data_IF_778863903072
#
_entry.id   IF_778863903072
#
_cell.length_a   1.000
_cell.length_b   1.000
_cell.length_c   1.000
_cell.angle_alpha   90.00
_cell.angle_beta   90.00
_cell.angle_gamma   90.00
#
_symmetry.space_group_name_H-M   'P 1'
#
loop_
_entity.id
_entity.type
_entity.pdbx_description
1 polymer ?
#
# COMPACT_ATOMS: atom_id res chain seq x y z
N UNK A 1 -17.87 -43.28 -4.01
CA UNK A 1 -17.84 -42.08 -5.45
C UNK A 1 -17.11 -40.70 -4.82
N UNK A 2 -15.75 -41.06 -5.08
CA UNK A 2 -15.06 -39.91 -5.48
C UNK A 2 -15.58 -38.73 -5.74
N UNK A 3 -15.43 -37.30 -4.75
CA UNK A 3 -15.47 -36.55 -5.52
C UNK A 3 -14.11 -35.97 -5.74
N UNK A 4 -13.27 -35.71 -6.42
CA UNK A 4 -11.92 -35.41 -6.95
C UNK A 4 -12.38 -34.15 -6.80
N UNK A 5 -11.95 -33.00 -5.74
CA UNK A 5 -11.50 -31.62 -5.79
C UNK A 5 -10.47 -31.25 -6.81
N UNK A 6 -10.79 -31.12 -8.19
CA UNK A 6 -9.80 -30.07 -8.88
C UNK A 6 -9.59 -28.95 -8.17
N UNK A 7 -8.09 -28.91 -7.45
CA UNK A 7 -7.94 -27.67 -7.08
C UNK A 7 -7.24 -26.54 -8.40
N UNK A 8 -8.54 -26.04 -8.66
CA UNK A 8 -8.11 -24.62 -10.00
C UNK A 8 -7.12 -24.28 -8.89
N UNK A 9 -6.11 -23.46 -9.39
CA UNK A 9 -4.77 -22.60 -8.87
C UNK A 9 -5.62 -20.99 -9.12
N UNK A 10 -5.57 -20.10 -7.97
CA UNK A 10 -6.23 -18.94 -7.96
C UNK A 10 -4.83 -18.14 -7.71
N UNK A 11 -5.17 -16.70 -7.72
CA UNK A 11 -4.01 -15.88 -7.51
C UNK A 11 -2.42 -15.95 -7.01
N UNK A 12 -2.88 -17.19 -5.63
CA UNK A 12 -1.79 -17.63 -4.68
C UNK A 12 -2.12 -19.21 -4.83
N UNK A 13 -1.17 -19.27 -5.52
CA UNK A 13 -0.82 -21.15 -5.93
C UNK A 13 0.14 -21.88 -5.31
N UNK A 14 0.62 -23.22 -4.82
CA UNK A 14 1.58 -23.81 -4.33
C UNK A 14 2.67 -24.03 -5.35
N UNK A 15 3.58 -23.94 -4.81
CA UNK A 15 4.69 -24.17 -5.14
C UNK A 15 5.15 -24.96 -5.68
N UNK A 16 6.23 -24.82 -7.51
CA UNK A 16 7.15 -25.66 -7.41
C UNK A 16 8.51 -24.99 -6.93
N UNK A 17 9.17 -26.53 -6.34
CA UNK A 17 10.36 -26.00 -5.58
C UNK A 17 11.40 -25.49 -6.99
N UNK A 18 12.33 -24.41 -6.93
CA UNK A 18 13.49 -23.95 -6.84
C UNK A 18 13.26 -22.84 -7.02
N UNK A 19 15.06 -21.67 -6.83
CA UNK A 19 15.31 -20.76 -6.85
C UNK A 19 15.72 -20.04 -5.51
N UNK A 20 16.81 -20.31 -5.23
CA UNK A 20 17.26 -19.57 -4.45
C UNK A 20 18.06 -17.94 -5.22
N UNK A 21 18.02 -16.61 -4.69
CA UNK A 21 18.48 -15.61 -5.79
C UNK A 21 18.61 -14.80 -4.28
N UNK A 22 19.53 -14.09 -4.45
CA UNK A 22 19.90 -12.97 -3.34
C UNK A 22 19.58 -11.89 -3.27
N UNK A 23 19.28 -11.04 -2.00
CA UNK A 23 19.25 -10.03 -1.93
C UNK A 23 20.45 -8.57 -2.38
N UNK A 24 19.82 -7.77 -2.66
CA UNK A 24 20.82 -6.41 -2.76
C UNK A 24 20.11 -5.43 -2.32
N UNK A 25 20.97 -4.52 -1.17
CA UNK A 25 20.24 -2.93 -0.60
C UNK A 25 21.08 -1.92 -1.44
N UNK A 26 20.30 -1.17 -1.72
CA UNK A 26 20.19 -0.31 -2.28
C UNK A 26 19.45 1.26 -1.68
N UNK A 27 19.88 1.85 -0.47
CA UNK A 27 19.32 2.80 0.02
C UNK A 27 19.32 4.24 -0.98
N UNK A 28 18.27 4.56 -1.59
CA UNK A 28 18.21 5.57 -2.01
C UNK A 28 17.46 6.82 -1.01
N UNK A 29 18.48 7.82 -1.06
CA UNK A 29 18.27 8.92 -0.14
C UNK A 29 17.92 9.87 -1.36
N UNK A 30 16.67 11.08 -1.06
CA UNK A 30 15.83 11.92 -2.01
C UNK A 30 15.25 12.72 -0.90
N UNK A 31 15.63 14.11 -0.80
CA UNK A 31 15.59 15.16 -0.21
C UNK A 31 13.57 15.49 -0.58
N UNK A 32 13.01 15.53 0.54
CA UNK A 32 11.51 16.17 0.61
C UNK A 32 11.48 17.26 0.19
N UNK A 33 10.56 17.54 -0.73
CA UNK A 33 9.51 18.64 -1.08
C UNK A 33 8.78 18.90 -0.30
N UNK A 34 8.68 19.45 0.52
CA UNK A 34 8.08 20.36 1.92
C UNK A 34 6.34 20.45 0.96
N UNK A 35 5.11 19.87 0.40
CA UNK A 35 3.95 20.19 0.12
C UNK A 35 3.32 20.57 1.44
N UNK A 36 2.10 21.38 1.24
CA UNK A 36 1.53 22.45 2.25
C UNK A 36 0.68 20.53 3.37
N UNK A 37 0.82 20.62 4.60
CA UNK A 37 -0.40 19.85 4.94
C UNK A 37 -1.67 19.78 4.85
N UNK A 38 -2.55 18.44 4.63
CA UNK A 38 -3.33 18.81 4.52
C UNK A 38 -4.34 18.75 5.79
N UNK A 39 -4.19 19.82 6.45
CA UNK A 39 -4.95 20.59 7.13
C UNK A 39 -6.34 20.17 6.68
N UNK A 40 -7.51 19.31 7.05
CA UNK A 40 -9.19 19.48 7.03
C UNK A 40 -9.23 18.14 5.75
N UNK A 41 -8.65 16.55 6.23
CA UNK A 41 -9.50 15.24 5.48
C UNK A 41 -10.22 15.44 7.22
N UNK A 42 -11.54 15.73 7.04
CA UNK A 42 -12.79 15.61 8.19
C UNK A 42 -12.99 14.33 7.56
N UNK A 43 -12.78 13.20 7.67
CA UNK A 43 -12.79 11.69 7.60
C UNK A 43 -14.56 11.36 8.30
N UNK A 44 -15.25 11.29 7.24
CA UNK A 44 -16.61 11.01 7.79
C UNK A 44 -16.94 9.92 8.99
N UNK A 45 -17.38 10.63 10.58
CA UNK A 45 -17.03 9.99 11.39
C UNK A 45 -18.03 9.80 12.00
N UNK A 46 -18.58 8.46 12.64
CA UNK A 46 -19.36 8.03 12.73
C UNK A 46 -20.08 9.52 14.08
N UNK A 47 -21.44 8.88 14.27
CA UNK A 47 -22.25 10.13 15.80
C UNK A 47 -21.65 10.27 16.90
N UNK A 48 -20.94 10.64 17.57
CA UNK A 48 -20.37 10.87 19.19
C UNK A 48 -21.99 10.74 19.94
N UNK A 49 -21.30 9.84 20.64
CA UNK A 49 -23.10 9.61 21.49
C UNK A 49 -23.84 10.45 21.97
N UNK A 50 -23.23 11.74 22.98
CA UNK A 50 -23.44 12.69 23.44
C UNK A 50 -24.25 13.45 22.66
N UNK A 51 -24.15 13.54 21.48
CA UNK A 51 -24.59 14.07 19.97
C UNK A 51 -25.83 13.55 19.38
N UNK A 52 -25.88 12.26 19.45
CA UNK A 52 -26.93 10.92 19.01
C UNK A 52 -28.39 11.52 19.69
N UNK A 53 -28.36 12.81 19.92
CA UNK A 53 -29.77 12.90 20.39
C UNK A 53 -30.61 14.24 19.62
N UNK A 54 -32.41 14.06 19.82
CA UNK A 54 -32.96 14.87 18.60
C UNK A 54 -32.84 16.65 19.47
N UNK A 55 -32.30 16.68 20.40
CA UNK A 55 -31.85 18.33 21.36
C UNK A 55 -30.62 18.32 20.13
N UNK A 56 -29.57 17.53 20.09
CA UNK A 56 -28.57 17.96 19.02
C UNK A 56 -28.56 18.07 17.85
N UNK A 57 -29.68 17.30 17.11
CA UNK A 57 -30.00 17.02 15.87
C UNK A 57 -31.09 18.53 15.39
N UNK A 58 -31.42 18.68 16.45
CA UNK A 58 -32.85 20.04 15.96
C UNK A 58 -31.63 21.14 15.80
N UNK A 59 -31.13 21.35 16.95
CA UNK A 59 -30.14 22.46 17.45
C UNK A 59 -29.18 22.53 16.00
N UNK A 60 -28.77 21.27 15.78
CA UNK A 60 -27.68 20.99 14.42
C UNK A 60 -26.47 21.69 15.12
N UNK A 61 -26.14 21.35 16.71
CA UNK A 61 -25.13 20.98 17.64
C UNK A 61 -24.51 20.03 18.30
N UNK A 62 -23.20 19.98 18.12
CA UNK A 62 -22.29 18.96 18.63
C UNK A 62 -21.29 19.47 19.10
N UNK A 63 -21.58 19.59 20.58
CA UNK A 63 -20.42 20.63 21.45
C UNK A 63 -20.64 20.00 22.26
N UNK A 64 -20.15 18.41 22.57
CA UNK A 64 -19.98 17.62 24.32
C UNK A 64 -19.19 18.42 24.91
N UNK A 65 -19.80 18.27 26.34
CA UNK A 65 -18.48 19.10 27.56
C UNK A 65 -17.39 17.99 27.40
N UNK A 66 -16.26 18.41 27.83
CA UNK A 66 -15.04 17.56 27.97
C UNK A 66 -15.38 17.34 29.47
N UNK A 67 -14.99 16.12 30.20
CA UNK A 67 -15.35 15.53 31.80
C UNK A 67 -13.73 15.94 32.53
N UNK A 68 -12.87 16.65 32.06
CA UNK A 68 -12.05 17.16 32.58
C UNK A 68 -11.98 18.13 33.18
N UNK A 69 -13.06 19.04 32.42
CA UNK A 69 -13.61 20.74 33.05
C UNK A 69 -14.95 20.80 33.39
N UNK A 70 -15.53 20.10 32.44
CA UNK A 70 -17.14 20.03 32.26
C UNK A 70 -17.77 21.40 31.56
N UNK A 71 -16.61 21.75 31.02
CA UNK A 71 -17.22 23.13 29.88
C UNK A 71 -17.37 22.08 28.60
N UNK A 72 -18.16 22.82 27.47
CA UNK A 72 -18.47 22.70 26.16
C UNK A 72 -17.04 22.72 25.10
N UNK A 73 -16.04 21.60 24.33
CA UNK A 73 -15.28 21.32 23.81
C UNK A 73 -14.07 21.74 24.93
N UNK A 74 -13.96 21.67 26.16
CA UNK A 74 -12.98 21.84 27.07
C UNK A 74 -12.55 23.77 26.92
N UNK A 75 -13.27 24.22 27.41
CA UNK A 75 -13.46 26.05 26.67
C UNK A 75 -12.47 26.47 28.35
N UNK A 76 -12.89 25.93 29.39
CA UNK A 76 -12.64 26.60 30.79
C UNK A 76 -10.68 25.95 30.95
N UNK A 77 -9.93 25.11 29.95
CA UNK A 77 -8.91 24.68 30.11
C UNK A 77 -8.16 25.06 29.02
N UNK A 78 -9.20 25.68 28.06
CA UNK A 78 -8.64 26.19 26.90
C UNK A 78 -8.35 25.10 25.57
N UNK A 79 -8.95 24.09 25.46
CA UNK A 79 -8.74 23.15 24.80
C UNK A 79 -9.06 22.90 23.59
N UNK A 80 -10.19 23.91 23.24
CA UNK A 80 -11.35 24.16 22.16
C UNK A 80 -12.48 25.12 22.42
N UNK A 81 -13.27 25.29 21.14
CA UNK A 81 -14.35 25.98 21.55
C UNK A 81 -15.41 25.38 20.84
N UNK A 82 -16.55 25.19 21.14
CA UNK A 82 -17.81 25.33 20.05
C UNK A 82 -17.80 26.00 18.84
N UNK A 83 -17.80 25.98 17.89
CA UNK A 83 -17.78 27.06 16.47
C UNK A 83 -18.63 26.70 15.27
N UNK A 84 -18.67 27.22 14.44
CA UNK A 84 -19.65 26.84 13.07
C UNK A 84 -18.66 26.20 12.24
N UNK A 85 -19.13 25.50 11.22
CA UNK A 85 -18.20 24.23 10.42
C UNK A 85 -18.23 24.82 9.35
N UNK A 86 -16.69 24.95 9.14
CA UNK A 86 -16.82 25.29 7.63
C UNK A 86 -16.41 24.04 6.96
N UNK A 87 -16.66 24.43 5.64
CA UNK A 87 -16.77 23.72 5.05
C UNK A 87 -16.13 23.91 3.63
N UNK A 88 -15.85 23.30 2.35
CA UNK A 88 -15.25 23.97 1.11
C UNK A 88 -16.75 24.32 0.34
N UNK A 89 -16.45 25.18 -0.60
CA UNK A 89 -17.60 26.01 -0.98
C UNK A 89 -16.86 25.47 -2.72
N UNK A 90 -16.42 24.84 -3.35
CA UNK A 90 -16.25 24.21 -4.52
C UNK A 90 -17.21 23.13 -4.68
N UNK A 91 -16.90 23.38 -6.07
CA UNK A 91 -18.15 22.55 -6.31
C UNK A 91 -17.71 21.05 -6.64
N UNK A 92 -19.35 19.90 -6.65
CA UNK A 92 -18.34 18.51 -6.65
C UNK A 92 -18.11 18.29 -8.49
N UNK A 93 -17.27 17.01 -8.26
CA UNK A 93 -16.91 16.40 -9.51
C UNK A 93 -18.03 16.30 -10.36
N UNK A 94 -17.58 16.27 -12.19
CA UNK A 94 -19.23 16.28 -12.64
C UNK A 94 -19.31 14.61 -12.79
N UNK A 95 -19.01 13.69 -12.14
CA UNK A 95 -19.61 12.51 -11.45
C UNK A 95 -20.99 12.32 -10.76
N UNK A 96 -20.63 13.90 -9.99
CA UNK A 96 -22.09 13.57 -9.15
C UNK A 96 -23.09 14.88 -9.58
N UNK A 97 -24.17 14.27 -10.26
CA UNK A 97 -24.72 15.54 -11.23
C UNK A 97 -25.94 16.08 -10.52
N UNK A 98 -26.39 15.52 -8.92
CA UNK A 98 -26.79 15.93 -7.68
C UNK A 98 -26.42 17.03 -7.15
N UNK A 99 -27.70 17.32 -6.11
CA UNK A 99 -27.21 18.47 -5.07
C UNK A 99 -28.42 18.44 -3.42
N UNK A 100 -28.30 18.41 -3.10
CA UNK A 100 -29.04 18.16 -1.79
C UNK A 100 -29.83 16.85 -1.47
N UNK A 101 -29.17 15.89 -2.25
CA UNK A 101 -30.20 14.45 -1.90
C UNK A 101 -29.27 13.42 -1.31
N UNK A 102 -27.92 13.62 -0.86
CA UNK A 102 -27.04 12.78 0.27
C UNK A 102 -26.23 13.56 1.63
N UNK A 103 -27.19 12.72 2.32
CA UNK A 103 -26.17 13.45 3.77
C UNK A 103 -24.80 13.87 4.18
N UNK A 104 -24.10 13.14 2.74
CA UNK A 104 -22.53 13.26 2.69
C UNK A 104 -21.87 14.29 2.03
N UNK A 105 -22.87 15.07 1.15
CA UNK A 105 -22.57 16.42 1.13
C UNK A 105 -22.05 17.35 1.93
N UNK A 106 -21.29 18.02 1.71
CA UNK A 106 -20.34 18.86 2.50
C UNK A 106 -20.89 18.26 3.75
N UNK A 107 -19.88 17.57 4.10
CA UNK A 107 -19.83 16.67 5.37
C UNK A 107 -19.50 17.54 6.64
N UNK A 108 -20.00 17.74 7.48
CA UNK A 108 -21.08 17.33 8.83
C UNK A 108 -22.55 18.25 8.27
N UNK A 109 -22.64 18.60 7.13
CA UNK A 109 -23.97 19.61 7.51
C UNK A 109 -25.10 19.38 7.67
N UNK A 110 -25.26 18.02 7.27
CA UNK A 110 -26.71 17.43 6.92
C UNK A 110 -27.15 17.51 8.37
N UNK A 111 -26.66 16.70 9.50
CA UNK A 111 -26.50 16.74 10.53
C UNK A 111 -26.46 18.18 11.52
N UNK A 112 -24.85 18.26 11.59
CA UNK A 112 -24.35 19.85 12.15
C UNK A 112 -23.88 20.59 12.00
N UNK A 113 -24.33 21.85 11.83
CA UNK A 113 -23.51 23.33 11.37
C UNK A 113 -22.43 23.77 12.71
N UNK A 114 -22.57 23.18 13.95
CA UNK A 114 -21.59 23.43 15.32
C UNK A 114 -21.01 22.61 15.24
N UNK A 115 -19.93 23.02 15.78
CA UNK A 115 -18.93 21.37 16.53
C UNK A 115 -17.81 21.95 16.91
N UNK A 116 -16.64 21.32 17.79
CA UNK A 116 -15.94 21.44 18.53
C UNK A 116 -14.96 21.71 17.59
N UNK A 117 -14.43 22.98 17.93
CA UNK A 117 -12.93 23.13 17.28
C UNK A 117 -11.74 23.18 18.34
N UNK A 118 -10.86 22.08 18.04
CA UNK A 118 -10.10 21.81 19.09
C UNK A 118 -8.36 23.23 19.16
N UNK A 119 -8.06 23.69 19.93
CA UNK A 119 -6.78 24.70 20.02
C UNK A 119 -5.87 23.87 19.94
N UNK A 120 -4.15 24.33 19.40
CA UNK A 120 -3.43 23.55 19.52
C UNK A 120 -3.34 22.30 19.07
N UNK A 121 -2.47 21.51 20.18
CA UNK A 121 -2.70 19.76 19.86
C UNK A 121 -3.60 18.70 20.40
N UNK A 122 -4.79 19.61 20.68
CA UNK A 122 -5.81 19.22 21.10
C UNK A 122 -6.68 18.03 20.06
N UNK A 123 -7.63 17.40 20.15
CA UNK A 123 -8.87 16.80 19.05
C UNK A 123 -9.65 16.21 19.74
N UNK A 124 -10.31 15.46 18.88
CA UNK A 124 -11.39 14.36 19.32
C UNK A 124 -13.24 15.42 19.37
N UNK A 125 -14.04 14.57 19.29
CA UNK A 125 -15.31 15.10 19.71
C UNK A 125 -15.49 16.04 20.50
N UNK A 126 -14.93 16.20 21.50
CA UNK A 126 -14.87 16.92 22.38
C UNK A 126 -13.54 17.89 22.86
N UNK A 127 -12.94 17.67 21.85
CA UNK A 127 -11.00 18.56 22.52
C UNK A 127 -10.29 17.69 23.60
N UNK A 128 -11.10 16.48 24.24
CA UNK A 128 -10.29 15.05 25.57
C UNK A 128 -9.13 15.19 24.76
N UNK A 129 -8.89 14.60 23.88
CA UNK A 129 -8.08 13.80 23.39
C UNK A 129 -7.05 14.70 22.48
N UNK A 130 -5.44 14.27 22.04
CA UNK A 130 -4.28 14.82 21.72
C UNK A 130 -4.72 14.07 20.03
N UNK A 131 -3.37 15.23 19.13
CA UNK A 131 -3.40 15.03 17.72
C UNK A 131 -2.48 13.79 17.43
N UNK A 132 -2.90 13.08 16.58
CA UNK A 132 -1.92 11.87 16.32
C UNK A 132 -0.47 12.01 16.46
N UNK A 133 -0.32 11.60 16.90
CA UNK A 133 2.09 11.67 17.39
C UNK A 133 1.96 12.12 18.82
N UNK A 134 0.91 13.03 19.44
CA UNK A 134 0.99 13.93 20.42
C UNK A 134 0.28 13.14 21.64
N UNK A 135 0.87 13.30 22.84
CA UNK A 135 0.42 12.41 24.27
C UNK A 135 0.62 13.38 25.43
N UNK A 136 0.39 12.77 26.63
CA UNK A 136 0.34 13.12 27.93
C UNK A 136 -0.88 14.08 27.96
N UNK A 137 -1.29 14.93 29.71
CA UNK A 137 -2.72 15.40 29.59
C UNK A 137 -2.67 16.82 28.65
N UNK A 138 -1.03 17.86 28.26
CA UNK A 138 -1.22 18.76 27.57
C UNK A 138 -0.83 18.19 26.59
N UNK A 139 -1.15 17.32 25.74
CA UNK A 139 -0.37 17.21 24.23
C UNK A 139 0.38 17.57 23.89
N UNK A 140 1.45 17.76 24.87
CA UNK A 140 2.89 18.66 24.61
C UNK A 140 3.62 17.37 24.54
N UNK A 141 3.75 16.23 24.40
CA UNK A 141 4.85 14.93 24.42
C UNK A 141 4.48 14.76 22.79
N UNK A 142 5.57 14.30 22.08
CA UNK A 142 5.68 14.08 20.78
C UNK A 142 6.33 12.54 20.85
N UNK A 143 5.52 11.41 20.39
CA UNK A 143 5.91 10.43 20.43
C UNK A 143 5.81 9.87 18.80
N UNK A 144 6.38 8.71 18.69
CA UNK A 144 6.52 8.30 17.42
C UNK A 144 6.32 7.22 17.58
N UNK A 145 5.46 6.03 16.51
CA UNK A 145 5.22 4.53 16.44
C UNK A 145 5.24 3.98 15.41
N UNK A 146 5.89 2.29 15.39
CA UNK A 146 6.55 1.79 13.98
C UNK A 146 5.58 0.93 14.00
N UNK A 147 4.74 0.67 12.65
CA UNK A 147 4.43 -0.34 12.09
C UNK A 147 4.93 -1.64 11.36
N UNK A 148 4.93 -2.33 12.23
CA UNK A 148 6.22 -3.41 11.60
C UNK A 148 5.12 -4.64 10.47
N UNK A 149 5.80 -5.00 10.01
CA UNK A 149 5.66 -6.95 8.97
C UNK A 149 5.10 -7.28 9.51
N UNK A 150 3.93 -8.21 9.63
CA UNK A 150 3.10 -8.91 10.67
C UNK A 150 3.59 -9.94 10.80
N UNK A 151 4.56 -10.02 9.82
CA UNK A 151 5.07 -11.86 9.74
C UNK A 151 6.80 -11.67 10.03
N UNK A 152 6.91 -10.36 10.48
CA UNK A 152 8.22 -9.95 10.97
C UNK A 152 8.16 -9.89 12.69
N UNK A 153 6.69 -9.37 13.31
CA UNK A 153 6.66 -9.54 14.56
C UNK A 153 6.88 -10.90 15.61
N UNK A 154 7.02 -10.99 16.77
CA UNK A 154 6.86 -12.37 17.37
C UNK A 154 5.56 -12.63 17.47
N UNK A 155 5.69 -14.32 17.68
CA UNK A 155 4.06 -15.09 18.07
C UNK A 155 3.35 -14.09 19.21
N UNK A 156 4.12 -13.68 20.38
CA UNK A 156 3.40 -12.74 21.08
C UNK A 156 2.60 -11.68 20.77
N UNK A 157 3.86 -10.64 20.13
CA UNK A 157 2.78 -9.51 19.19
C UNK A 157 1.62 -9.76 18.34
N UNK A 158 1.78 -10.97 17.08
CA UNK A 158 0.46 -11.63 16.59
C UNK A 158 -0.17 -11.90 17.61
N UNK A 159 0.00 -12.30 18.35
CA UNK A 159 -1.22 -13.14 19.33
C UNK A 159 -2.19 -11.93 19.77
N UNK A 160 -1.57 -10.83 20.55
CA UNK A 160 -1.36 -9.54 20.96
C UNK A 160 -2.47 -9.06 20.03
N UNK A 161 -2.09 -8.32 18.65
CA UNK A 161 -2.74 -8.08 17.60
C UNK A 161 -4.30 -8.98 17.37
N UNK A 162 -4.34 -9.96 17.15
CA UNK A 162 -5.35 -10.83 17.15
C UNK A 162 -6.56 -10.45 18.30
N UNK A 163 -5.76 -10.91 19.43
CA UNK A 163 -6.94 -11.06 20.87
C UNK A 163 -7.04 -9.11 21.07
N UNK A 164 -6.56 -8.52 20.10
CA UNK A 164 -7.10 -6.53 20.39
C UNK A 164 -8.02 -6.80 19.41
N UNK A 165 -8.08 -7.31 18.14
CA UNK A 165 -9.06 -7.06 17.24
C UNK A 165 -10.22 -7.96 17.83
N UNK A 166 -9.93 -8.98 18.49
CA UNK A 166 -11.31 -10.07 19.15
C UNK A 166 -11.96 -9.49 19.95
N UNK A 167 -11.35 -8.69 20.34
CA UNK A 167 -11.55 -7.76 21.98
C UNK A 167 -12.89 -6.25 21.34
N UNK A 168 -12.26 -5.78 20.30
CA UNK A 168 -13.05 -4.73 19.26
C UNK A 168 -14.29 -5.12 19.07
N UNK A 169 -14.27 -6.53 18.02
CA UNK A 169 -15.38 -6.57 17.64
C UNK A 169 -16.29 -7.41 18.64
N UNK A 170 -15.98 -7.68 19.80
CA UNK A 170 -17.04 -7.76 20.85
C UNK A 170 -17.26 -6.30 21.73
N UNK A 171 -16.86 -5.33 21.57
CA UNK A 171 -16.46 -4.72 22.57
C UNK A 171 -17.31 -3.42 21.97
N UNK A 172 -18.80 -2.94 22.76
CA UNK A 172 -19.49 -1.77 22.36
C UNK A 172 -18.66 -0.58 22.21
N UNK A 173 -18.39 0.35 20.95
CA UNK A 173 -17.42 1.79 20.95
C UNK A 173 -18.24 2.63 22.26
N UNK A 174 -17.71 2.91 23.59
CA UNK A 174 -17.85 3.67 24.23
C UNK A 174 -18.33 5.36 23.82
N UNK A 175 -17.41 5.67 22.57
CA UNK A 175 -17.83 7.11 22.23
C UNK A 175 -18.30 7.24 21.08
N UNK A 176 -19.15 5.78 20.00
CA UNK A 176 -19.39 6.42 19.04
C UNK A 176 -20.94 5.48 18.99
N UNK A 177 -22.04 6.08 18.13
CA UNK A 177 -22.93 5.34 17.22
C UNK A 177 -22.67 5.67 15.92
N UNK A 178 -23.97 4.30 15.87
CA UNK A 178 -23.91 4.90 13.75
C UNK A 178 -24.98 4.84 13.31
N UNK A 179 -25.67 5.65 12.18
CA UNK A 179 -26.69 6.38 11.92
C UNK A 179 -27.22 4.99 11.50
N UNK A 180 -28.88 4.87 11.32
CA UNK A 180 -29.45 3.99 11.03
C UNK A 180 -30.59 4.20 9.46
N UNK A 181 -30.88 5.63 9.54
CA UNK A 181 -31.02 6.29 8.96
C UNK A 181 -30.81 7.17 8.06
N UNK A 182 -31.56 8.47 7.17
CA UNK A 182 -31.07 9.03 6.61
C UNK A 182 -31.37 10.29 7.71
N UNK A 183 -30.99 11.64 7.43
CA UNK A 183 -31.24 13.00 8.31
C UNK A 183 -33.16 13.09 7.80
N UNK A 184 -33.49 13.00 6.48
CA UNK A 184 -34.69 13.10 6.11
C UNK A 184 -35.25 12.48 7.15
N UNK A 185 -35.25 11.09 6.87
CA UNK A 185 -35.92 10.27 7.68
C UNK A 185 -35.96 10.23 9.18
N UNK A 186 -35.26 10.96 9.79
CA UNK A 186 -35.42 11.66 11.37
C UNK A 186 -35.36 12.82 11.52
N UNK A 187 -35.70 13.42 10.55
CA UNK A 187 -36.51 14.59 10.73
C UNK A 187 -38.04 14.34 10.39
N UNK A 188 -38.51 13.58 9.36
CA UNK A 188 -40.06 13.19 8.68
C UNK A 188 -40.81 12.52 10.36
N UNK A 189 -39.94 11.58 10.72
CA UNK A 189 -40.74 10.83 12.31
C UNK A 189 -40.30 11.69 13.51
N UNK A 190 -39.84 12.62 13.48
CA UNK A 190 -39.06 13.36 14.69
C UNK A 190 -38.23 12.58 15.42
N UNK A 191 -37.85 11.23 15.35
CA UNK A 191 -36.80 10.64 16.28
C UNK A 191 -35.61 10.30 15.79
N UNK A 192 -34.22 10.28 16.60
CA UNK A 192 -33.06 10.19 16.40
C UNK A 192 -33.27 8.60 16.24
N UNK A 193 -32.11 8.19 15.00
CA UNK A 193 -31.88 6.55 14.42
C UNK A 193 -30.99 6.04 14.62
N UNK A 194 -30.16 6.09 15.61
CA UNK A 194 -29.30 5.74 15.89
C UNK A 194 -28.98 4.20 16.69
N UNK A 195 -28.00 3.65 16.73
CA UNK A 195 -27.96 2.00 16.80
C UNK A 195 -26.17 1.95 17.38
N UNK A 196 -26.17 1.21 18.63
CA UNK A 196 -24.90 0.68 19.17
C UNK A 196 -24.14 -0.14 18.15
N UNK A 197 -22.65 -0.13 18.24
CA UNK A 197 -21.68 -1.05 17.48
C UNK A 197 -20.39 -1.31 18.20
N UNK A 198 -19.92 -2.21 17.68
CA UNK A 198 -18.69 -2.55 18.97
C UNK A 198 -17.15 -1.41 17.84
N UNK A 199 -16.13 -1.66 18.61
CA UNK A 199 -15.10 -0.84 17.76
C UNK A 199 -14.90 -1.15 16.54
N UNK A 200 -15.08 -2.38 15.96
CA UNK A 200 -14.38 -2.95 15.33
C UNK A 200 -15.54 -2.62 13.83
N UNK A 201 -16.85 -2.70 14.34
CA UNK A 201 -17.81 -2.84 13.48
C UNK A 201 -18.21 -1.20 13.16
N UNK A 202 -17.73 -0.44 13.69
CA UNK A 202 -17.78 0.73 13.74
C UNK A 202 -16.68 1.35 12.68
N UNK A 203 -15.48 1.01 12.31
CA UNK A 203 -14.53 1.45 11.15
C UNK A 203 -15.31 0.49 9.62
N UNK A 204 -15.71 -1.03 10.16
CA UNK A 204 -16.65 -1.69 8.90
C UNK A 204 -17.92 -0.62 8.48
N UNK A 205 -18.90 -0.11 9.74
CA UNK A 205 -19.66 0.65 9.12
C UNK A 205 -19.05 2.24 8.39
N UNK A 206 -17.74 2.70 8.99
CA UNK A 206 -17.54 4.03 8.17
C UNK A 206 -17.26 3.97 6.78
N UNK A 207 -16.19 2.67 6.47
CA UNK A 207 -16.72 2.43 5.34
C UNK A 207 -17.17 2.33 4.61
N UNK A 208 -18.17 1.58 4.59
CA UNK A 208 -19.51 0.93 4.30
C UNK A 208 -20.31 2.34 3.83
N UNK A 209 -20.69 3.26 4.80
CA UNK A 209 -21.20 4.83 4.88
C UNK A 209 -20.55 5.53 3.64
N UNK A 210 -19.62 5.54 3.63
CA UNK A 210 -18.37 6.67 2.54
C UNK A 210 -18.88 6.12 1.02
N UNK A 211 -18.94 4.62 1.03
CA UNK A 211 -18.81 4.27 -0.53
C UNK A 211 -20.40 3.51 -0.70
N UNK A 212 -21.16 3.37 -0.28
CA UNK A 212 -22.65 2.99 -0.26
C UNK A 212 -23.04 3.94 -1.75
N UNK A 213 -24.01 3.63 -2.05
CA UNK A 213 -24.83 4.23 -3.55
C UNK A 213 -25.34 5.68 -2.58
N UNK A 214 -25.49 6.63 -3.49
CA UNK A 214 -26.49 8.21 -2.59
C UNK A 214 -28.18 7.63 -3.13
N UNK A 215 -28.98 7.99 -2.02
CA UNK A 215 -29.92 7.72 -2.21
C UNK A 215 -31.37 8.93 -2.67
N UNK A 216 -31.27 8.60 -3.93
CA UNK A 216 -32.46 9.82 -4.98
C UNK A 216 -33.59 10.35 -4.25
N UNK A 217 -33.78 9.20 -2.97
CA UNK A 217 -34.99 9.34 -2.74
C UNK A 217 -36.87 9.07 -3.17
N UNK A 218 -37.76 8.79 -2.72
CA UNK A 218 -39.17 8.85 -3.28
C UNK A 218 -38.91 7.74 -4.71
N UNK A 219 -38.65 6.82 -4.40
CA UNK A 219 -38.44 5.51 -5.44
C UNK A 219 -38.07 5.80 -6.41
N UNK A 220 -36.97 7.05 -6.25
CA UNK A 220 -36.83 7.56 -7.52
C UNK A 220 -34.59 6.18 -7.90
N UNK A 221 -34.98 5.41 -6.93
CA UNK A 221 -34.02 4.70 -6.89
C UNK A 221 -32.22 5.41 -6.31
N UNK A 222 -31.28 4.55 -6.91
CA UNK A 222 -29.45 5.08 -5.85
C UNK A 222 -29.15 5.54 -7.31
N UNK A 223 -27.98 6.37 -6.83
CA UNK A 223 -26.36 6.58 -7.90
C UNK A 223 -25.76 6.31 -7.39
N UNK A 224 -24.82 5.43 -8.54
CA UNK A 224 -23.68 4.29 -8.05
C UNK A 224 -22.65 4.85 -8.62
N UNK A 225 -22.61 5.79 -8.93
CA UNK A 225 -21.35 6.40 -9.41
C UNK A 225 -20.67 7.62 -8.63
N UNK A 226 -20.47 7.69 -7.40
CA UNK A 226 -20.08 7.93 -5.87
C UNK A 226 -19.33 7.52 -4.82
N UNK A 227 -17.90 7.91 -4.80
CA UNK A 227 -17.67 7.13 -3.51
C UNK A 227 -16.24 8.54 -3.17
N UNK A 228 -16.81 8.91 -1.40
CA UNK A 228 -16.21 9.99 -0.54
C UNK A 228 -14.81 9.30 0.03
N UNK A 229 -14.50 7.86 -0.47
CA UNK A 229 -12.85 7.42 -0.50
C UNK A 229 -12.16 6.71 -1.29
N UNK A 230 -13.21 5.92 -1.91
CA UNK A 230 -12.36 5.76 -3.10
C UNK A 230 -12.42 6.46 -4.48
N UNK A 231 -11.85 6.22 -5.63
CA UNK A 231 -11.69 6.21 -7.56
C UNK A 231 -11.23 7.90 -7.49
N UNK A 232 -10.88 8.47 -6.59
CA UNK A 232 -10.59 9.62 -6.54
C UNK A 232 -9.38 10.40 -5.42
N UNK A 233 -9.16 11.73 -5.84
CA UNK A 233 -7.84 12.35 -4.86
C UNK A 233 -7.93 11.79 -3.46
N UNK A 234 -9.16 11.31 -2.67
CA UNK A 234 -9.08 11.37 -1.14
C UNK A 234 -8.64 10.30 -0.81
N UNK A 235 -8.61 9.31 -1.79
CA UNK A 235 -7.96 7.70 -1.40
C UNK A 235 -7.06 7.53 -0.43
N UNK A 236 -5.80 7.80 -0.54
CA UNK A 236 -4.99 7.89 0.21
C UNK A 236 -4.85 8.39 1.69
N UNK A 237 -5.40 9.76 1.68
CA UNK A 237 -5.70 10.68 2.91
C UNK A 237 -6.96 10.24 3.58
N UNK A 238 -7.97 9.88 2.89
CA UNK A 238 -8.77 9.18 3.41
C UNK A 238 -8.81 7.97 4.35
N UNK A 239 -8.10 6.51 3.65
CA UNK A 239 -7.55 5.35 4.46
C UNK A 239 -6.52 6.04 5.65
N UNK A 240 -5.79 6.85 5.57
CA UNK A 240 -4.72 7.09 6.52
C UNK A 240 -5.00 7.10 7.46
N UNK A 241 -6.19 8.07 7.79
CA UNK A 241 -6.92 8.70 8.71
C UNK A 241 -7.83 7.78 9.15
N UNK A 242 -8.43 6.77 8.64
CA UNK A 242 -8.88 5.64 8.67
C UNK A 242 -8.47 4.74 9.47
N UNK A 243 -6.77 4.78 8.88
CA UNK A 243 -5.98 3.32 10.07
C UNK A 243 -5.73 4.19 11.29
N UNK A 244 -4.97 5.53 11.28
CA UNK A 244 -4.87 6.03 12.37
C UNK A 244 -6.18 5.98 13.41
N UNK A 245 -7.41 6.77 12.98
CA UNK A 245 -8.31 6.37 14.25
C UNK A 245 -8.84 4.76 14.48
N UNK A 246 -8.51 3.97 13.48
CA UNK A 246 -8.79 2.81 13.96
C UNK A 246 -7.87 2.21 15.29
N UNK A 247 -6.39 2.38 14.73
CA UNK A 247 -5.00 2.19 16.21
C UNK A 247 -5.54 2.64 17.51
N UNK A 248 -5.77 4.16 17.19
CA UNK A 248 -6.47 5.14 18.54
C UNK A 248 -7.89 4.14 19.21
N UNK A 249 -8.77 3.89 18.77
CA UNK A 249 -9.49 3.49 19.33
C UNK A 249 -9.30 1.68 20.34
N UNK A 250 -8.90 1.22 19.18
CA UNK A 250 -7.74 0.09 19.91
C UNK A 250 -7.03 0.31 21.37
N UNK A 251 -6.38 1.53 20.81
CA UNK A 251 -5.50 2.18 21.99
C UNK A 251 -5.99 2.28 23.21
N UNK A 252 -6.76 2.96 23.26
CA UNK A 252 -8.27 3.24 24.66
C UNK A 252 -9.05 2.05 25.06
N UNK A 253 -9.62 1.03 23.90
CA UNK A 253 -9.85 -0.16 24.51
C UNK A 253 -9.24 -0.81 25.39
N UNK A 254 -8.08 -0.78 24.67
CA UNK A 254 -7.14 -2.04 25.77
C UNK A 254 -6.09 -1.08 26.59
N UNK A 255 -5.74 -0.13 26.88
CA UNK A 255 -4.77 0.66 26.97
C UNK A 255 -3.49 1.03 27.09
N UNK A 256 -3.28 -0.12 25.93
CA UNK A 256 -1.72 -0.56 25.32
C UNK A 256 -1.44 1.06 24.54
N UNK A 257 -1.20 2.25 24.78
CA UNK A 257 -0.75 3.61 23.78
C UNK A 257 0.41 2.72 22.80
N UNK A 258 1.28 1.74 22.84
CA UNK A 258 2.36 1.65 21.81
C UNK A 258 1.86 0.61 21.20
N UNK A 259 0.62 0.18 21.41
CA UNK A 259 -0.33 -0.82 20.18
C UNK A 259 0.44 -0.40 18.59
N UNK A 260 0.57 -0.63 17.80
CA UNK A 260 0.37 -0.30 16.27
C UNK A 260 -0.16 -1.17 15.65
N UNK A 261 -1.02 -0.88 14.42
CA UNK A 261 -1.61 -1.58 12.98
C UNK A 261 -0.32 -2.28 12.39
N UNK A 262 -0.10 -4.00 12.30
CA UNK A 262 1.36 -4.16 11.24
C UNK A 262 0.87 -4.09 9.99
N UNK A 263 1.22 -4.07 9.08
CA UNK A 263 1.24 -4.18 7.49
C UNK A 263 1.58 -5.51 6.97
N UNK A 264 1.11 -6.19 5.64
CA UNK A 264 0.70 -6.95 5.26
C UNK A 264 1.71 -6.49 3.97
N UNK A 265 3.47 -7.24 3.92
CA UNK A 265 3.62 -6.71 2.63
C UNK A 265 3.31 -7.98 1.58
N UNK A 266 2.67 -7.77 0.46
CA UNK A 266 2.16 -8.47 -0.32
C UNK A 266 3.20 -8.09 -1.41
N UNK A 267 3.91 -7.65 -1.90
CA UNK A 267 4.73 -7.90 -2.80
C UNK A 267 5.72 -8.74 -2.67
N UNK A 268 5.92 -9.92 -4.13
CA UNK A 268 6.34 -11.14 -4.54
C UNK A 268 5.83 -11.78 -3.49
N UNK A 269 4.67 -11.66 -2.70
CA UNK A 269 3.92 -13.41 -1.46
C UNK A 269 3.67 -13.89 -2.68
N UNK A 270 4.60 -15.42 -2.92
CA UNK A 270 4.11 -16.61 -3.75
C UNK A 270 2.70 -17.35 -3.21
N UNK A 271 2.29 -17.16 -1.70
CA UNK A 271 1.56 -17.64 -1.12
C UNK A 271 1.02 -16.81 -0.46
N UNK A 272 -0.51 -16.83 -0.06
CA UNK A 272 -1.73 -16.14 0.46
C UNK A 272 -1.29 -16.27 2.28
N UNK A 273 0.14 -15.76 2.52
CA UNK A 273 -0.16 -16.40 3.98
C UNK A 273 -0.87 -15.86 4.85
N UNK A 274 -1.74 -16.93 5.68
CA UNK A 274 -2.87 -16.59 6.54
C UNK A 274 -1.86 -16.82 7.87
N UNK A 275 -3.12 -16.12 9.07
CA UNK A 275 -2.44 -16.67 10.49
C UNK A 275 -3.84 -16.03 10.89
N UNK A 276 -4.28 -17.88 12.10
CA UNK A 276 -5.65 -17.51 13.03
C UNK A 276 -6.62 -17.38 12.37
N UNK A 277 -6.62 -18.40 11.31
CA UNK A 277 -8.25 -19.04 10.36
C UNK A 277 -8.67 -19.76 10.88
N UNK A 278 -8.29 -20.78 11.80
CA UNK A 278 -9.10 -21.67 11.90
C UNK A 278 -9.27 -21.89 13.51
N UNK A 279 -10.70 -20.87 13.84
CA UNK A 279 -11.01 -20.52 15.09
C UNK A 279 -11.85 -22.26 15.89
N UNK A 280 -12.19 -22.91 14.75
CA UNK A 280 -12.87 -24.47 14.96
C UNK A 280 -12.09 -25.12 15.87
N UNK A 281 -10.59 -25.53 15.56
CA UNK A 281 -9.76 -26.30 15.47
C UNK A 281 -8.74 -25.69 17.03
N UNK A 282 -9.06 -24.36 16.86
CA UNK A 282 -8.10 -23.62 19.09
C UNK A 282 -9.25 -23.85 19.92
N UNK A 283 -10.49 -23.30 19.49
CA UNK A 283 -11.56 -24.03 20.23
C UNK A 283 -11.43 -25.63 20.80
N UNK A 284 -11.84 -26.12 20.05
CA UNK A 284 -11.87 -27.78 20.30
C UNK A 284 -10.88 -28.03 20.81
N UNK A 285 -9.41 -27.54 21.10
CA UNK A 285 -8.27 -27.98 21.27
C UNK A 285 -7.91 -27.01 23.18
N UNK A 286 -8.70 -25.99 23.32
CA UNK A 286 -8.85 -24.97 24.48
C UNK A 286 -7.67 -24.40 23.72
N UNK A 287 -6.84 -24.34 23.28
CA UNK A 287 -5.34 -23.33 23.05
C UNK A 287 -6.23 -22.19 22.34
N UNK A 288 -4.69 -21.33 22.24
CA UNK A 288 -5.01 -19.66 21.42
C UNK A 288 -4.00 -20.19 20.40
N UNK A 289 -4.86 -19.79 19.19
CA UNK A 289 -3.59 -19.51 17.66
C UNK A 289 -2.12 -18.96 18.32
N UNK A 290 -1.39 -19.54 17.88
CA UNK A 290 0.30 -19.23 18.26
C UNK A 290 0.50 -18.17 17.45
N UNK A 291 -0.10 -17.65 16.39
CA UNK A 291 0.00 -16.68 15.24
C UNK A 291 0.97 -16.88 14.28
N UNK A 292 1.19 -18.12 13.81
CA UNK A 292 2.14 -18.83 13.13
C UNK A 292 1.77 -19.01 11.61
N UNK A 293 2.35 -18.78 10.94
CA UNK A 293 1.79 -18.43 9.28
C UNK A 293 1.00 -20.25 9.66
N UNK A 294 -0.26 -20.34 8.94
CA UNK A 294 -1.14 -21.66 8.82
C UNK A 294 -1.42 -22.06 7.02
N UNK A 295 -0.25 -21.47 6.39
CA UNK A 295 -0.37 -21.55 5.17
C UNK A 295 -1.57 -20.82 4.08
N UNK A 296 -1.95 -21.28 3.36
CA UNK A 296 -2.93 -20.55 2.10
C UNK A 296 -4.10 -20.12 2.76
N UNK A 297 -4.54 -18.94 2.79
CA UNK A 297 -5.95 -18.24 2.79
C UNK A 297 -7.41 -19.19 1.87
N UNK A 298 -7.98 -19.69 3.33
CA UNK A 298 -9.28 -19.95 3.24
C UNK A 298 -10.77 -19.44 2.61
N UNK A 299 -9.92 -18.45 1.79
CA UNK A 299 -10.56 -17.35 1.30
C UNK A 299 -10.22 -17.94 -0.40
N UNK A 300 -10.82 -17.48 -1.29
CA UNK A 300 -10.52 -17.41 -3.26
C UNK A 300 -9.77 -16.59 -3.98
N UNK A 301 -9.16 -15.66 -3.48
CA UNK A 301 -8.96 -14.32 -4.12
C UNK A 301 -8.24 -14.55 -5.45
N UNK A 302 -8.73 -13.88 -6.21
CA UNK A 302 -7.96 -13.51 -7.37
C UNK A 302 -8.96 -14.14 -8.40
N UNK A 303 -9.87 -15.42 -8.02
CA UNK A 303 -10.74 -16.51 -8.45
C UNK A 303 -11.46 -16.33 -9.00
N UNK A 304 -12.31 -15.08 -8.47
CA UNK A 304 -13.61 -14.06 -8.76
C UNK A 304 -13.46 -13.88 -10.09
N UNK A 305 -12.29 -13.78 -10.74
CA UNK A 305 -12.11 -13.10 -12.01
C UNK A 305 -10.49 -13.59 -12.44
N UNK A 306 -10.35 -14.82 -12.91
CA UNK A 306 -8.52 -14.79 -13.09
C UNK A 306 -8.33 -14.07 -14.19
N UNK A 307 -8.89 -13.35 -14.86
CA UNK A 307 -8.77 -12.78 -15.95
C UNK A 307 -8.39 -11.64 -15.58
N UNK A 308 -8.16 -10.71 -14.51
CA UNK A 308 -8.25 -9.69 -13.79
C UNK A 308 -7.59 -9.45 -12.55
N UNK A 309 -7.28 -10.39 -12.45
CA UNK A 309 -6.43 -10.83 -10.57
C UNK A 309 -5.51 -11.84 -10.74
N UNK A 310 -4.30 -12.42 -11.13
CA UNK A 310 -3.51 -13.51 -11.64
C UNK A 310 -3.00 -13.63 -10.65
N UNK A 311 -2.24 -13.08 -9.78
CA UNK A 311 -1.21 -12.69 -8.83
C UNK A 311 -1.23 -11.48 -8.03
N UNK A 312 -0.69 -11.78 -6.63
CA UNK A 312 -0.53 -10.41 -6.15
C UNK A 312 0.77 -9.69 -7.12
N UNK A 313 0.58 -8.43 -6.73
CA UNK A 313 1.75 -7.51 -7.22
C UNK A 313 2.97 -7.89 -7.31
N UNK A 314 4.46 -7.44 -7.73
CA UNK A 314 5.88 -7.91 -7.50
C UNK A 314 5.91 -6.42 -7.32
N UNK A 315 7.18 -6.65 -6.61
CA UNK A 315 8.32 -5.30 -6.80
C UNK A 315 8.38 -4.62 -7.43
N UNK A 316 8.40 -4.93 -9.01
CA UNK A 316 8.80 -4.07 -10.10
C UNK A 316 7.30 -3.34 -10.04
N UNK A 317 5.58 -3.80 -10.19
CA UNK A 317 5.01 -2.81 -9.72
C UNK A 317 4.77 -1.70 -8.68
N UNK A 318 5.65 -1.98 -7.50
CA UNK A 318 5.40 -1.01 -6.49
C UNK A 318 6.11 -0.14 -7.44
N UNK A 319 7.49 -0.45 -7.35
CA UNK A 319 8.66 0.74 -8.16
C UNK A 319 8.16 1.53 -8.52
N UNK A 320 7.38 0.67 -10.03
CA UNK A 320 6.64 1.62 -10.94
C UNK A 320 5.84 2.72 -10.43
N UNK A 321 4.71 2.29 -9.44
CA UNK A 321 4.11 3.00 -8.95
C UNK A 321 4.65 4.57 -8.21
N UNK A 322 5.88 3.66 -7.42
CA UNK A 322 6.65 4.88 -6.60
C UNK A 322 7.11 5.92 -7.76
N UNK A 323 7.82 5.95 -8.66
CA UNK A 323 8.14 6.29 -9.64
C UNK A 323 7.40 7.46 -10.43
N UNK A 324 6.20 7.44 -10.41
CA UNK A 324 5.36 8.74 -10.62
C UNK A 324 5.09 9.75 -9.69
N UNK A 325 5.71 10.84 -10.49
CA UNK A 325 5.83 12.56 -9.49
C UNK A 325 4.56 13.19 -9.32
N UNK A 326 3.15 12.79 -10.33
CA UNK A 326 1.78 13.03 -9.84
C UNK A 326 1.15 12.76 -8.89
N UNK A 327 0.97 13.14 -7.68
CA UNK A 327 -0.02 12.87 -7.10
C UNK A 327 -1.34 12.49 -7.16
N UNK A 328 -2.33 13.18 -8.49
CA UNK A 328 -3.30 12.96 -8.98
C UNK A 328 -2.82 13.63 -10.23
N UNK A 329 -3.74 13.34 -11.42
CA UNK A 329 -3.88 14.12 -13.11
C UNK A 329 -5.17 13.95 -13.22
N UNK A 330 -5.49 15.05 -14.28
CA UNK A 330 -6.61 15.14 -15.46
C UNK A 330 -7.63 15.10 -14.92
N UNK A 331 -8.28 14.00 -14.96
CA UNK A 331 -9.81 14.17 -14.39
C UNK A 331 -9.99 14.24 -13.13
N UNK A 332 -9.48 13.62 -11.95
CA UNK A 332 -9.05 13.27 -10.09
C UNK A 332 -10.26 12.44 -9.97
N UNK A 333 -10.51 11.47 -10.95
CA UNK A 333 -10.80 10.39 -10.98
C UNK A 333 -10.63 9.16 -11.57
N UNK A 334 -11.27 7.45 -11.39
CA UNK A 334 -10.36 6.60 -11.71
C UNK A 334 -9.81 6.54 -13.05
N UNK A 335 -10.26 7.16 -14.13
CA UNK A 335 -10.05 7.91 -15.41
C UNK A 335 -9.13 8.49 -15.55
N UNK A 336 -8.31 9.50 -14.35
CA UNK A 336 -7.48 9.94 -14.56
C UNK A 336 -5.81 9.11 -15.12
N UNK A 337 -4.43 9.38 -15.67
CA UNK A 337 -3.65 8.55 -16.55
C UNK A 337 -2.73 9.10 -15.91
N UNK A 338 -1.80 7.97 -15.36
CA UNK A 338 -0.17 7.98 -14.72
C UNK A 338 -0.46 8.64 -13.84
N UNK A 339 -1.70 8.64 -13.05
CA UNK A 339 -1.11 9.43 -11.80
C UNK A 339 -0.86 8.17 -10.30
N UNK A 340 -0.07 9.00 -9.48
CA UNK A 340 0.68 8.23 -8.14
C UNK A 340 -0.95 7.37 -7.42
N UNK A 341 -2.19 8.02 -7.18
CA UNK A 341 -3.26 7.65 -6.30
C UNK A 341 -3.51 6.62 -7.35
N UNK A 342 -4.09 6.89 -8.63
CA UNK A 342 -5.32 6.30 -9.73
C UNK A 342 -4.22 4.96 -9.61
N UNK A 343 -2.69 4.45 -10.34
CA UNK A 343 -2.45 3.37 -10.37
C UNK A 343 -2.06 2.79 -8.85
N UNK A 344 -2.11 3.58 -7.77
CA UNK A 344 -1.80 2.66 -6.71
C UNK A 344 -2.99 1.85 -6.23
N UNK A 345 -4.23 2.69 -6.39
CA UNK A 345 -5.27 2.41 -6.39
C UNK A 345 -6.09 0.98 -6.98
N UNK A 346 -5.85 1.26 -8.65
CA UNK A 346 -6.43 0.02 -9.48
C UNK A 346 -5.46 -0.88 -9.76
N UNK A 347 -3.99 -1.12 -8.93
CA UNK A 347 -2.95 -1.92 -9.11
C UNK A 347 -3.43 -3.20 -9.64
N UNK A 348 -4.57 -3.45 -9.81
CA UNK A 348 -5.27 -5.12 -9.34
C UNK A 348 -6.56 -5.03 -10.12
N UNK A 349 -6.17 -4.72 -11.40
CA UNK A 349 -7.13 -4.72 -12.77
C UNK A 349 -6.00 -5.23 -13.85
N UNK A 350 -5.67 -6.34 -14.52
CA UNK A 350 -4.58 -6.91 -15.37
C UNK A 350 -5.73 -6.66 -16.95
N UNK A 351 -7.15 -6.15 -16.64
CA UNK A 351 -8.27 -5.77 -17.50
C UNK A 351 -8.77 -4.48 -17.17
N UNK A 352 -7.84 -3.39 -16.90
CA UNK A 352 -8.21 -2.19 -17.49
C UNK A 352 -7.75 -2.50 -19.25
N UNK A 353 -8.14 -2.52 -20.39
CA UNK A 353 -7.75 -2.57 -21.62
C UNK A 353 -6.31 -2.11 -21.54
N UNK A 354 -5.50 -2.43 -22.04
CA UNK A 354 -4.43 -1.15 -22.32
C UNK A 354 -4.74 -0.11 -23.29
N UNK A 355 -4.66 0.91 -22.63
CA UNK A 355 -5.54 1.90 -22.59
C UNK A 355 -4.27 2.55 -23.25
N UNK A 356 -4.48 1.95 -24.77
CA UNK A 356 -2.80 1.71 -25.79
C UNK A 356 -2.18 1.89 -25.61
N UNK A 357 -1.51 0.74 -24.81
CA UNK A 357 -0.04 0.24 -24.75
C UNK A 357 0.39 -0.03 -26.28
N UNK A 358 0.24 0.36 -27.09
CA UNK A 358 0.78 -0.02 -28.36
C UNK A 358 1.77 1.07 -28.91
N UNK A 359 2.90 0.86 -28.72
CA UNK A 359 4.27 1.68 -28.91
C UNK A 359 4.54 2.66 -28.79
N UNK A 360 3.79 3.66 -27.70
CA UNK A 360 4.05 5.22 -27.40
C UNK A 360 5.05 5.38 -26.37
N UNK A 361 4.85 4.53 -25.27
CA UNK A 361 5.78 4.84 -24.61
C UNK A 361 7.19 4.78 -24.32
N UNK A 362 7.93 3.74 -24.93
CA UNK A 362 9.26 3.83 -25.47
C UNK A 362 9.45 5.12 -26.09
N UNK A 363 8.78 5.24 -27.27
CA UNK A 363 8.65 6.74 -27.84
C UNK A 363 8.68 8.00 -26.72
N UNK A 364 7.57 8.05 -25.86
CA UNK A 364 7.68 9.40 -25.06
C UNK A 364 8.61 9.18 -23.99
N UNK A 365 9.35 8.13 -23.20
CA UNK A 365 10.15 8.22 -22.47
C UNK A 365 11.45 8.25 -23.36
N UNK A 366 11.48 8.04 -24.46
CA UNK A 366 13.10 8.60 -25.73
C UNK A 366 12.46 9.90 -25.51
N UNK A 367 11.54 10.43 -26.32
CA UNK A 367 11.06 11.65 -26.81
C UNK A 367 11.21 12.88 -25.33
N UNK A 368 10.93 12.55 -24.03
CA UNK A 368 10.52 13.66 -23.07
C UNK A 368 12.69 13.59 -22.24
N UNK A 369 12.97 12.17 -22.48
CA UNK A 369 14.29 12.12 -21.28
C UNK A 369 15.41 11.94 -22.14
N UNK A 370 14.98 11.21 -23.56
CA UNK A 370 16.40 11.10 -24.57
C UNK A 370 16.70 12.33 -25.30
N UNK A 371 15.48 13.05 -25.93
CA UNK A 371 15.91 14.05 -26.95
C UNK A 371 16.60 15.00 -26.69
N UNK A 372 16.65 15.59 -25.19
CA UNK A 372 17.96 16.91 -25.40
C UNK A 372 18.86 16.29 -25.08
N UNK A 373 19.21 14.96 -24.94
CA UNK A 373 20.35 14.62 -25.45
C UNK A 373 20.73 14.03 -26.83
N UNK A 374 20.48 13.94 -27.52
CA UNK A 374 20.34 12.75 -28.88
C UNK A 374 21.26 14.28 -29.63
N UNK A 375 20.88 15.45 -29.64
CA UNK A 375 21.67 16.34 -30.60
C UNK A 375 22.99 16.53 -30.14
N UNK A 376 23.45 16.28 -28.61
CA UNK A 376 24.90 15.82 -27.70
C UNK A 376 25.70 14.24 -28.10
N UNK A 377 24.68 13.32 -28.57
CA UNK A 377 24.99 12.25 -28.71
C UNK A 377 25.62 12.27 -29.99
N UNK A 378 24.89 12.44 -30.74
CA UNK A 378 24.72 13.38 -32.43
C UNK A 378 26.27 13.70 -33.14
N UNK A 379 26.53 14.56 -32.09
CA UNK A 379 27.62 15.35 -32.13
C UNK A 379 28.86 14.54 -31.98
N UNK A 380 28.84 13.89 -30.82
CA UNK A 380 30.12 12.99 -30.65
C UNK A 380 30.06 11.80 -31.05
N UNK A 381 29.26 10.72 -31.49
CA UNK A 381 29.03 9.88 -31.92
C UNK A 381 30.14 9.66 -33.36
N UNK A 382 30.11 10.74 -34.43
CA UNK A 382 31.66 11.07 -35.38
C UNK A 382 33.06 10.28 -34.62
N UNK A 383 33.53 11.46 -33.66
CA UNK A 383 34.52 11.06 -32.90
C UNK A 383 34.22 10.01 -32.04
N UNK A 384 33.67 9.20 -31.54
CA UNK A 384 33.77 7.95 -31.09
C UNK A 384 34.12 6.94 -31.98
N UNK A 385 33.17 6.96 -33.29
CA UNK A 385 33.89 5.90 -34.37
C UNK A 385 35.07 6.13 -35.05
N UNK A 386 35.39 7.30 -35.26
CA UNK A 386 36.70 7.95 -35.61
C UNK A 386 37.59 7.48 -34.33
N UNK A 387 37.72 7.66 -33.38
CA UNK A 387 38.37 7.20 -32.21
C UNK A 387 38.50 5.65 -32.08
N UNK A 388 37.81 4.65 -32.32
CA UNK A 388 37.76 3.24 -32.32
C UNK A 388 38.50 2.92 -33.32
N UNK A 389 38.64 3.48 -35.33
CA UNK A 389 39.12 3.01 -36.39
C UNK A 389 40.39 3.52 -35.84
N UNK A 390 40.59 4.90 -35.36
CA UNK A 390 42.00 5.17 -35.18
C UNK A 390 42.79 4.31 -34.48
N UNK A 391 42.18 3.89 -33.10
CA UNK A 391 42.97 3.24 -32.39
C UNK A 391 42.91 1.46 -32.80
N UNK A 392 42.20 1.16 -33.57
CA UNK A 392 42.24 -0.24 -34.06
C UNK A 392 43.32 -0.01 -35.11
N UNK A 393 44.09 0.77 -36.10
CA UNK A 393 44.64 1.07 -36.89
C UNK A 393 46.20 1.07 -36.12
N UNK A 394 46.10 2.08 -34.91
CA UNK A 394 47.02 1.68 -34.18
C UNK A 394 47.65 0.65 -33.41
N UNK A 395 46.86 0.22 -33.26
CA UNK A 395 46.81 -1.37 -32.38
C UNK A 395 47.63 -2.54 -33.36
N UNK A 396 46.69 -2.56 -34.76
CA UNK A 396 47.56 -3.31 -36.02
C UNK A 396 48.58 -3.23 -36.22
N UNK A 397 49.06 -1.57 -36.47
CA UNK A 397 50.62 -1.42 -36.46
C UNK A 397 51.37 -1.50 -35.43
N UNK A 398 50.80 -1.28 -34.21
CA UNK A 398 51.70 -1.81 -33.34
C UNK A 398 51.80 -3.29 -33.53
N UNK A 399 51.06 -4.45 -33.52
CA UNK A 399 51.25 -5.31 -33.87
C UNK A 399 51.66 -5.67 -34.64
N UNK A 400 51.99 -5.37 -35.66
CA UNK A 400 52.78 -5.76 -37.31
C UNK A 400 54.26 -5.36 -36.82
N UNK A 401 54.58 -3.87 -35.86
CA UNK A 401 55.87 -3.75 -35.74
C UNK A 401 56.97 -4.83 -34.65
N UNK A 402 55.59 -5.06 -33.80
CA UNK A 402 56.04 -6.25 -32.87
C UNK A 402 56.24 -7.70 -33.31
N UNK A 403 55.19 -7.71 -34.71
CA UNK A 403 55.68 -9.36 -35.35
C UNK A 403 56.99 -8.97 -36.21
N UNK A 404 57.51 -7.75 -36.81
CA UNK A 404 57.82 -7.19 -37.55
C UNK A 404 60.07 -7.58 -36.69
N UNK A 405 59.45 -7.36 -35.46
CA UNK A 405 60.95 -7.15 -34.55
C UNK A 405 60.82 -8.48 -33.80
N UNK A 406 59.81 -9.67 -33.78
CA UNK A 406 59.97 -11.05 -33.62
C UNK A 406 60.63 -11.55 -34.30
N UNK A 407 60.05 -11.26 -36.00
CA UNK A 407 60.78 -12.22 -37.17
C UNK A 407 61.97 -11.57 -37.19
N UNK A 408 62.60 -10.25 -37.17
CA UNK A 408 63.87 -10.05 -37.20
C UNK A 408 64.85 -10.86 -36.13
N UNK A 409 64.10 -10.61 -35.05
CA UNK A 409 65.02 -11.60 -33.86
C UNK A 409 65.35 -12.79 -33.79
N UNK A 410 63.97 -13.52 -34.43
CA UNK A 410 63.84 -14.62 -35.26
C UNK A 410 65.08 -15.29 -36.22
N UNK A 411 65.16 -14.24 -37.09
CA UNK A 411 66.04 -14.67 -38.55
C UNK A 411 67.36 -14.14 -37.74
N UNK A 412 67.60 -13.51 -36.78
CA UNK A 412 69.08 -12.93 -36.11
C UNK A 412 69.07 -14.43 -35.13
N UNK A 413 68.25 -15.06 -34.82
CA UNK A 413 68.41 -16.25 -33.63
C UNK A 413 68.34 -17.42 -34.87
N UNK A 414 68.20 -17.35 -35.69
CA UNK A 414 68.08 -18.71 -36.30
C UNK A 414 69.41 -18.72 -37.40
N UNK A 415 70.85 -17.48 -37.21
CA UNK A 415 71.79 -17.38 -37.92
C UNK A 415 72.96 -17.96 -36.93
N UNK A 416 72.58 -18.27 -35.79
CA UNK A 416 73.40 -18.53 -34.72
C UNK A 416 73.69 -20.14 -33.98
N UNK A 417 72.43 -20.99 -33.99
CA UNK A 417 72.55 -22.29 -33.67
C UNK A 417 72.35 -23.05 -34.91
N UNK A 418 72.97 -23.55 -35.68
CA UNK A 418 73.50 -24.67 -36.63
C UNK A 418 74.41 -25.73 -35.54
N UNK A 419 73.65 -26.39 -35.27
CA UNK A 419 75.12 -27.77 -35.08
C UNK A 419 73.56 -28.35 -33.55
N UNK A 420 73.27 -29.88 -33.99
CA UNK A 420 72.43 -30.41 -33.05
C UNK A 420 73.01 -31.81 -33.06
N UNK A 421 71.67 -32.80 -32.39
CA UNK A 421 71.68 -34.25 -32.31
C UNK A 421 69.85 -34.81 -32.00
N UNK A 422 69.16 -35.01 -32.59
CA UNK A 422 69.33 -36.52 -32.83
C UNK A 422 68.50 -37.61 -30.88
N UNK A 423 67.61 -37.63 -31.13
CA UNK A 423 66.61 -39.12 -31.05
C UNK A 423 66.59 -39.64 -29.67
N UNK A 424 65.26 -40.52 -29.65
CA UNK A 424 64.28 -41.22 -30.53
C UNK A 424 62.95 -40.77 -29.79
N UNK A 425 61.76 -42.12 -30.25
CA UNK A 425 60.92 -42.16 -29.82
C UNK A 425 60.75 -43.86 -29.18
N UNK A 426 59.21 -44.43 -28.31
CA UNK A 426 59.27 -45.72 -28.16
C UNK A 426 57.67 -45.29 -28.17
N UNK A 427 56.92 -45.57 -28.85
CA UNK A 427 56.20 -46.94 -29.31
C UNK A 427 55.19 -47.45 -28.32
N UNK A 428 54.22 -47.98 -29.01
CA UNK A 428 52.83 -48.63 -28.77
C UNK A 428 53.00 -50.52 -28.32
N UNK A 429 51.70 -51.07 -27.45
CA UNK A 429 51.51 -52.15 -27.64
C UNK A 429 50.71 -52.59 -26.30
N UNK A 430 49.12 -52.72 -26.04
CA UNK A 430 48.57 -53.93 -26.39
C UNK A 430 48.55 -55.30 -25.34
N UNK A 431 47.67 -54.33 -24.17
CA UNK A 431 46.50 -56.36 -23.58
C UNK A 431 47.17 -56.72 -22.74
N UNK A 432 46.49 -57.36 -21.45
CA UNK A 432 44.99 -57.43 -21.42
C UNK A 432 44.94 -58.40 -19.77
N UNK A 433 44.16 -57.85 -18.71
CA UNK A 433 43.45 -58.88 -18.01
C UNK A 433 44.21 -58.99 -16.59
N UNK A 434 43.50 -58.89 -15.52
CA UNK A 434 42.59 -59.31 -14.61
C UNK A 434 42.36 -58.85 -12.99
N UNK A 435 41.06 -58.82 -12.90
CA UNK A 435 40.34 -59.38 -11.48
C UNK A 435 40.36 -58.06 -10.00
N UNK A 436 39.29 -57.75 -10.09
CA UNK A 436 39.30 -57.65 -8.22
C UNK A 436 37.50 -58.41 -8.40
N UNK A 437 37.42 -59.51 -8.11
CA UNK A 437 36.07 -60.82 -7.76
C UNK A 437 35.84 -59.74 -6.11
N UNK A 438 34.33 -59.26 -5.80
CA UNK A 438 33.81 -59.54 -4.77
C UNK A 438 33.28 -60.48 -4.06
N UNK A 439 33.75 -60.75 -2.97
CA UNK A 439 32.54 -60.86 -1.87
C UNK A 439 33.39 -61.95 -0.26
N UNK A 440 32.48 -61.08 0.33
CA UNK A 440 32.84 -62.11 1.79
C UNK A 440 31.49 -61.27 2.36
N UNK A 441 30.91 -62.10 2.89
CA UNK A 441 29.51 -62.14 4.15
C UNK A 441 28.48 -61.18 4.67
#
# INVERSE_FOLDING_TARGET
MDFEKKSKKGACGKLSEDSTLARSDHAAGGSRGSLPAPSRARVARAVPRPCATADALRTKTCCPAWPGDGSECGARSGRGFCQDVTVSDLPNGPQFPHSDVDDRERWPLAFYNRTCRCAGNFMGYNCGECKFGYYGPGCAERRESVRRNIFQLSAADRQRFISYLNLAKSTISADYVIATGTRAQMNDTGAPMFADVSVYDLFVWMHYYVSRDALLGSGAGVWADVDFAHEAAAFLPWHRVFLLSWEREIRKLTGDLNFTIPYWDWRDARDCQVICTHPEVYNTREVLCDGLPEGPLLRNPGNHDPSRVNRLPSNEDVEFVLSLTQYESDTLDRRANMSFRNVLEETWTTSSPRKSWDTNTATYWIQEFIAPYWEHVKQIWPWLLGAAVLGALVAALVAAVIRGFVVTTRRRRNRKNGYGEKQPLLNSSEEEDTASYQTTL
#
